data_IF_674190637180
#
_entry.id   IF_674190637180
#
_cell.length_a   1.000
_cell.length_b   1.000
_cell.length_c   1.000
_cell.angle_alpha   90.00
_cell.angle_beta   90.00
_cell.angle_gamma   90.00
#
_symmetry.space_group_name_H-M   'P 1'
#
loop_
_entity.id
_entity.type
_entity.pdbx_description
1 polymer ?
#
# COMPACT_ATOMS: atom_id res chain seq x y z
N UNK A 1 29.49 7.98 -19.06
CA UNK A 1 29.51 6.46 -18.32
C UNK A 1 30.24 6.50 -17.33
N UNK A 2 29.51 5.87 -15.81
CA UNK A 2 30.34 5.45 -15.06
C UNK A 2 30.55 4.09 -15.30
N UNK A 3 31.35 3.37 -14.49
CA UNK A 3 31.76 1.84 -14.72
C UNK A 3 30.42 1.26 -13.53
N UNK A 4 29.72 0.24 -13.69
CA UNK A 4 28.77 0.00 -12.63
C UNK A 4 29.50 -0.60 -11.53
N UNK A 5 29.12 -0.45 -10.33
CA UNK A 5 29.67 -1.17 -8.51
C UNK A 5 29.23 -2.38 -9.05
N UNK A 6 29.66 -3.28 -9.39
CA UNK A 6 29.02 -4.71 -9.44
C UNK A 6 28.98 -5.68 -7.42
N UNK A 7 29.70 -4.67 -6.70
CA UNK A 7 29.38 -4.68 -5.43
C UNK A 7 27.90 -4.38 -5.14
N UNK A 8 27.11 -4.17 -5.61
CA UNK A 8 26.10 -4.02 -4.50
C UNK A 8 24.55 -5.28 -5.25
N UNK A 9 25.39 -5.45 -6.38
CA UNK A 9 23.85 -6.91 -6.80
C UNK A 9 24.14 -8.00 -6.13
N UNK A 10 26.11 -8.10 -5.58
CA UNK A 10 25.90 -9.62 -4.74
C UNK A 10 25.92 -9.38 -3.77
N UNK A 11 26.01 -8.25 -3.10
CA UNK A 11 25.50 -8.07 -1.46
C UNK A 11 23.65 -8.52 -1.51
N UNK A 12 23.24 -7.62 -1.86
CA UNK A 12 21.74 -8.29 -2.10
C UNK A 12 21.11 -9.53 -2.47
N UNK A 13 21.65 -10.62 -3.45
CA UNK A 13 21.73 -12.21 -3.55
C UNK A 13 22.12 -12.60 -2.58
N UNK A 14 23.29 -11.95 -1.98
CA UNK A 14 23.99 -12.79 -0.29
C UNK A 14 23.07 -12.48 0.61
N UNK A 15 22.73 -11.31 1.11
CA UNK A 15 21.48 -10.88 1.99
C UNK A 15 20.28 -11.71 1.94
N UNK A 16 19.64 -12.05 1.14
CA UNK A 16 19.18 -12.74 0.42
C UNK A 16 19.25 -14.33 0.62
N UNK A 17 20.06 -14.62 0.43
CA UNK A 17 20.30 -16.61 1.01
C UNK A 17 20.42 -16.35 2.36
N UNK A 18 20.78 -15.80 2.93
CA UNK A 18 20.88 -15.77 4.46
C UNK A 18 19.53 -15.71 5.12
N UNK A 19 19.18 -14.64 4.32
CA UNK A 19 17.60 -14.50 4.99
C UNK A 19 16.68 -15.56 4.92
N UNK A 20 16.79 -16.65 3.63
CA UNK A 20 15.97 -17.37 3.61
C UNK A 20 16.84 -18.81 4.09
N UNK A 21 18.09 -18.85 4.26
CA UNK A 21 19.13 -20.11 4.38
C UNK A 21 18.54 -20.33 6.22
N UNK A 22 18.72 -19.18 6.77
CA UNK A 22 18.94 -18.94 8.45
C UNK A 22 18.12 -18.19 9.15
N UNK A 23 16.83 -18.47 8.68
CA UNK A 23 15.77 -17.42 9.47
C UNK A 23 15.78 -17.38 10.96
N UNK A 24 15.59 -18.96 11.39
CA UNK A 24 15.73 -18.93 12.97
C UNK A 24 17.41 -17.97 13.39
N UNK A 25 17.94 -17.91 13.36
CA UNK A 25 19.27 -17.55 13.62
C UNK A 25 19.27 -16.21 14.05
N UNK A 26 18.47 -15.46 12.81
CA UNK A 26 18.24 -14.11 12.60
C UNK A 26 17.37 -13.29 13.59
N UNK A 27 16.62 -14.04 13.59
CA UNK A 27 15.38 -14.21 14.85
C UNK A 27 15.60 -14.09 15.86
N UNK A 28 16.62 -15.07 16.07
CA UNK A 28 16.93 -15.04 17.54
C UNK A 28 17.87 -14.00 17.83
N UNK A 29 18.82 -13.60 17.01
CA UNK A 29 19.56 -12.71 17.87
C UNK A 29 19.38 -11.05 17.53
N UNK A 30 18.16 -10.86 16.42
CA UNK A 30 18.04 -9.51 16.30
C UNK A 30 16.49 -9.37 16.83
N UNK A 31 16.03 -10.62 17.63
CA UNK A 31 14.58 -10.18 18.46
C UNK A 31 13.61 -9.82 17.28
N UNK A 32 13.70 -10.41 16.38
CA UNK A 32 12.60 -10.68 15.06
C UNK A 32 12.32 -12.11 15.00
N UNK A 33 10.97 -11.59 14.57
CA UNK A 33 10.03 -13.07 14.47
C UNK A 33 9.32 -12.60 12.62
N UNK A 34 9.80 -13.27 11.96
CA UNK A 34 9.28 -13.71 10.33
C UNK A 34 7.84 -14.13 10.63
N UNK A 35 6.95 -12.97 10.27
CA UNK A 35 5.64 -13.19 9.60
C UNK A 35 5.49 -14.27 8.29
N UNK A 36 6.04 -13.98 7.54
CA UNK A 36 5.98 -14.26 5.77
C UNK A 36 7.90 -14.53 5.74
N UNK A 37 7.89 -15.76 4.47
CA UNK A 37 9.69 -15.80 3.94
C UNK A 37 8.92 -15.89 2.66
N UNK A 38 8.45 -15.40 1.60
CA UNK A 38 8.43 -16.10 0.28
C UNK A 38 9.33 -16.03 -0.52
N UNK A 39 9.91 -17.17 -0.46
CA UNK A 39 11.03 -17.94 -1.58
C UNK A 39 10.77 -17.86 -2.92
N UNK A 40 9.47 -17.68 -3.28
CA UNK A 40 8.88 -18.62 -4.72
C UNK A 40 7.99 -17.11 -5.21
N UNK A 41 7.85 -15.88 -4.69
CA UNK A 41 7.20 -14.65 -4.91
C UNK A 41 8.80 -14.27 -5.90
N UNK A 42 9.16 -14.84 -6.89
CA UNK A 42 9.99 -13.96 -8.43
C UNK A 42 10.45 -12.56 -7.42
N UNK A 43 10.98 -11.74 -7.91
CA UNK A 43 12.19 -10.79 -7.58
C UNK A 43 11.66 -9.45 -6.42
N UNK A 44 10.45 -9.69 -6.12
CA UNK A 44 10.33 -8.21 -5.60
C UNK A 44 9.48 -8.02 -4.26
N UNK A 45 9.67 -9.40 -3.07
CA UNK A 45 8.94 -8.99 -2.05
C UNK A 45 9.96 -10.25 -1.24
N UNK A 46 10.73 -10.49 0.31
CA UNK A 46 11.46 -11.70 0.38
C UNK A 46 11.28 -11.94 1.66
N UNK A 47 10.92 -11.13 2.76
CA UNK A 47 10.82 -11.19 3.98
C UNK A 47 10.06 -9.85 4.72
N UNK A 48 9.30 -10.80 5.43
CA UNK A 48 8.64 -9.84 6.84
C UNK A 48 9.11 -10.03 7.73
N UNK A 49 9.39 -9.32 8.94
CA UNK A 49 10.30 -9.47 10.38
C UNK A 49 9.09 -8.43 11.60
N UNK A 50 8.72 -9.07 12.32
CA UNK A 50 8.35 -8.13 13.37
C UNK A 50 9.09 -8.37 14.64
N UNK A 51 9.08 -7.13 15.61
CA UNK A 51 9.87 -7.17 16.60
C UNK A 51 9.33 -7.36 17.68
N UNK A 52 9.14 -7.47 19.38
CA UNK A 52 8.81 -7.82 20.20
C UNK A 52 7.73 -6.27 20.71
N UNK A 53 8.10 -5.43 19.84
CA UNK A 53 7.53 -4.20 20.40
C UNK A 53 6.74 -4.10 19.10
N UNK A 54 6.38 -4.67 18.25
CA UNK A 54 5.12 -4.69 17.32
C UNK A 54 5.59 -4.02 15.96
N UNK A 55 7.00 -3.57 15.82
CA UNK A 55 7.78 -2.86 14.85
C UNK A 55 7.71 -3.67 13.48
N UNK A 56 7.51 -3.37 12.35
CA UNK A 56 7.40 -4.23 11.03
C UNK A 56 8.72 -4.04 10.30
N UNK A 57 9.45 -4.86 9.88
CA UNK A 57 10.26 -4.76 9.23
C UNK A 57 10.11 -5.40 7.77
N UNK A 58 10.13 -4.80 6.51
CA UNK A 58 9.98 -5.81 5.21
C UNK A 58 11.73 -5.53 4.43
N UNK A 59 11.49 -6.65 3.52
CA UNK A 59 12.85 -6.56 2.89
C UNK A 59 12.28 -7.10 1.27
N UNK A 60 12.56 -6.21 0.38
CA UNK A 60 12.29 -6.24 -0.84
C UNK A 60 13.44 -6.18 -1.50
N UNK A 61 13.28 -6.57 -2.50
CA UNK A 61 14.50 -6.58 -3.51
C UNK A 61 14.38 -5.41 -4.97
N UNK A 62 14.96 -4.27 -4.90
CA UNK A 62 15.16 -3.38 -5.80
C UNK A 62 15.16 -4.18 -7.22
N UNK A 63 14.40 -4.67 -8.23
CA UNK A 63 14.25 -4.70 -9.37
C UNK A 63 14.36 -3.84 -9.64
N UNK A 64 14.83 -2.28 -10.04
CA UNK A 64 14.61 -0.99 -10.73
C UNK A 64 14.32 -1.19 -11.97
N UNK A 65 13.77 -0.93 -12.72
CA UNK A 65 13.39 -0.48 -14.16
C UNK A 65 14.58 0.47 -14.38
N UNK A 66 15.04 1.65 -13.36
CA UNK A 66 15.97 2.28 -13.91
C UNK A 66 17.36 2.54 -13.16
N UNK A 67 18.22 1.90 -14.43
CA UNK A 67 19.84 1.85 -13.91
C UNK A 67 20.11 1.58 -12.73
N UNK A 68 19.65 1.50 -11.68
CA UNK A 68 20.27 0.82 -10.45
C UNK A 68 19.74 -0.92 -9.81
N UNK A 69 19.91 -1.77 -9.48
CA UNK A 69 19.57 -2.98 -8.59
C UNK A 69 20.02 -2.46 -7.40
N UNK A 70 18.64 -2.94 -6.47
CA UNK A 70 19.53 -2.68 -5.02
C UNK A 70 18.50 -3.57 -4.32
N UNK A 71 18.66 -2.87 -2.71
CA UNK A 71 17.59 -3.90 -1.81
C UNK A 71 16.69 -2.61 -1.33
N UNK A 72 15.33 -2.58 -1.42
CA UNK A 72 14.49 -1.68 -0.43
C UNK A 72 14.55 -2.89 1.10
N UNK A 73 14.72 -2.05 1.80
CA UNK A 73 14.09 -2.02 3.74
C UNK A 73 13.45 -1.31 3.95
N UNK A 74 11.62 -1.96 4.08
CA UNK A 74 10.42 -1.19 5.07
C UNK A 74 11.07 -0.90 5.87
N UNK A 75 10.79 0.03 7.17
CA UNK A 75 9.97 -0.02 8.41
C UNK A 75 8.99 0.68 8.61
N UNK A 76 7.83 -0.03 8.97
CA UNK A 76 6.79 0.09 9.64
C UNK A 76 6.66 0.32 11.09
N UNK A 77 7.25 1.29 11.87
CA UNK A 77 6.76 1.92 12.84
C UNK A 77 7.68 3.33 13.27
N UNK A 78 6.83 4.00 14.03
CA UNK A 78 7.06 5.65 15.27
C UNK A 78 8.55 6.04 15.90
N UNK A 79 9.23 4.25 15.91
CA UNK A 79 10.29 4.47 16.58
C UNK A 79 11.38 3.64 15.76
N UNK A 80 13.13 3.45 15.48
CA UNK A 80 13.95 3.44 14.97
C UNK A 80 14.67 2.62 16.24
N UNK A 81 14.51 1.44 16.23
CA UNK A 81 15.66 0.35 16.16
C UNK A 81 16.64 0.78 15.48
N UNK A 82 17.62 1.30 15.77
CA UNK A 82 18.44 2.28 15.25
C UNK A 82 19.40 0.88 14.76
N UNK A 83 19.76 0.19 16.23
CA UNK A 83 20.32 -1.07 16.61
C UNK A 83 20.11 -2.31 15.78
N UNK A 84 18.51 -2.40 15.70
CA UNK A 84 18.58 -3.37 14.96
C UNK A 84 18.58 -3.43 13.40
N UNK A 85 18.50 -2.06 12.83
CA UNK A 85 18.76 -1.84 11.50
C UNK A 85 19.92 -1.86 11.26
N UNK A 86 20.56 -1.53 11.63
CA UNK A 86 22.25 -1.05 11.52
C UNK A 86 23.15 -2.64 11.76
N UNK A 87 22.48 -3.63 12.57
CA UNK A 87 22.80 -5.11 12.59
C UNK A 87 22.60 -6.03 11.93
N UNK A 88 21.49 -5.85 11.43
CA UNK A 88 20.77 -6.53 10.24
C UNK A 88 21.41 -6.03 8.91
N UNK A 89 21.76 -4.57 8.74
CA UNK A 89 22.60 -4.33 7.00
C UNK A 89 23.82 -4.64 7.05
N UNK A 90 24.38 -4.77 8.42
CA UNK A 90 25.88 -5.10 9.01
C UNK A 90 25.97 -6.94 8.66
N UNK A 91 25.29 -7.55 8.66
CA UNK A 91 24.50 -8.74 9.22
C UNK A 91 24.60 -9.42 6.93
N UNK A 92 23.89 -8.93 6.59
CA UNK A 92 23.56 -8.69 5.45
C UNK A 92 24.55 -8.22 4.07
N UNK A 93 25.19 -7.40 4.62
CA UNK A 93 26.56 -6.79 4.12
C UNK A 93 26.00 -6.01 2.94
N UNK A 94 24.95 -5.12 3.48
CA UNK A 94 24.10 -3.97 2.66
C UNK A 94 24.70 -3.09 3.54
N UNK A 95 24.77 -1.58 2.73
CA UNK A 95 24.90 0.10 3.67
C UNK A 95 23.50 0.36 3.47
N UNK A 96 23.73 1.45 4.56
CA UNK A 96 22.63 2.46 4.48
C UNK A 96 22.09 2.73 3.04
N UNK A 97 23.13 3.21 2.10
CA UNK A 97 22.85 3.72 0.62
C UNK A 97 22.29 2.61 -0.28
N UNK A 98 22.41 1.37 0.29
CA UNK A 98 21.88 0.46 -0.64
C UNK A 98 20.65 0.31 -0.60
N UNK A 99 19.62 0.49 0.85
CA UNK A 99 18.54 0.85 1.42
C UNK A 99 17.97 1.60 1.04
N UNK A 100 16.57 1.78 0.48
CA UNK A 100 15.65 3.16 0.48
C UNK A 100 14.68 2.99 1.21
N UNK A 101 14.92 3.71 2.02
CA UNK A 101 13.74 3.57 4.16
C UNK A 101 12.20 4.68 3.07
N UNK A 102 11.85 3.56 3.53
CA UNK A 102 10.18 3.98 3.80
C UNK A 102 9.60 4.01 5.51
N UNK A 103 9.67 5.08 5.94
CA UNK A 103 9.01 5.13 6.99
C UNK A 103 7.73 5.24 6.81
N UNK A 104 6.66 4.78 7.84
CA UNK A 104 5.33 4.38 7.64
C UNK A 104 4.81 6.52 7.87
N UNK A 105 3.81 6.62 7.09
CA UNK A 105 3.62 8.08 7.50
C UNK A 105 3.64 8.15 8.32
N UNK A 106 3.65 9.45 8.99
CA UNK A 106 3.87 9.76 10.70
C UNK A 106 2.50 9.98 10.89
N UNK A 107 2.23 8.57 11.93
CA UNK A 107 0.95 8.80 12.81
C UNK A 107 0.65 9.85 13.13
N UNK A 108 -0.31 11.26 12.84
CA UNK A 108 -0.35 12.29 12.79
C UNK A 108 -0.88 12.21 14.66
N UNK A 109 -0.72 13.33 15.14
CA UNK A 109 -0.90 13.42 16.65
C UNK A 109 -2.12 12.71 17.47
N UNK A 110 -2.55 12.35 16.86
CA UNK A 110 -4.28 11.78 16.66
C UNK A 110 -4.17 10.44 15.99
N UNK A 111 -3.63 8.77 17.10
CA UNK A 111 -3.37 7.71 16.61
C UNK A 111 -4.33 7.33 15.63
N UNK A 112 -5.53 8.06 15.60
CA UNK A 112 -7.17 7.33 14.89
C UNK A 112 -6.91 7.73 13.01
N UNK A 113 -7.51 6.42 12.74
CA UNK A 113 -7.34 6.33 11.65
C UNK A 113 -8.96 6.96 10.99
N UNK A 114 -7.92 8.09 10.35
CA UNK A 114 -9.72 8.78 9.76
C UNK A 114 -10.04 8.78 8.04
N UNK A 115 -10.97 8.31 7.95
CA UNK A 115 -11.46 8.15 6.66
C UNK A 115 -12.43 9.28 6.55
N UNK A 116 -12.33 10.11 4.84
CA UNK A 116 -13.11 11.08 4.41
C UNK A 116 -13.91 10.61 4.32
N UNK A 117 -14.45 9.30 4.24
CA UNK A 117 -15.71 9.02 3.52
C UNK A 117 -15.90 7.81 3.77
N UNK A 118 -17.55 7.39 4.05
CA UNK A 118 -17.60 5.46 4.07
C UNK A 118 -17.21 4.61 3.41
N UNK A 119 -17.53 5.20 2.05
CA UNK A 119 -16.78 4.46 0.83
C UNK A 119 -14.96 4.67 1.36
N UNK A 120 -14.48 5.37 1.72
CA UNK A 120 -13.04 4.98 2.02
C UNK A 120 -12.66 4.34 2.92
N UNK A 121 -13.29 3.89 4.46
CA UNK A 121 -13.86 3.20 5.18
C UNK A 121 -13.65 1.92 4.82
N UNK A 122 -15.13 1.77 4.21
CA UNK A 122 -15.53 0.28 3.69
C UNK A 122 -14.52 -0.39 2.72
N UNK A 123 -13.81 0.33 1.84
CA UNK A 123 -12.41 0.10 1.21
C UNK A 123 -11.00 -0.07 1.87
N UNK A 124 -10.61 0.20 3.13
CA UNK A 124 -9.93 0.08 3.84
C UNK A 124 -10.61 -1.24 4.66
N UNK A 125 -11.48 -1.43 4.93
CA UNK A 125 -11.63 -2.09 5.54
C UNK A 125 -11.90 -3.82 4.70
N UNK A 126 -12.34 -3.46 3.46
CA UNK A 126 -12.45 -4.73 2.59
C UNK A 126 -10.73 -5.22 2.45
N UNK A 127 -9.76 -4.24 2.51
CA UNK A 127 -8.27 -4.58 2.09
C UNK A 127 -7.66 -5.28 3.45
N UNK A 128 -8.16 -4.98 4.98
CA UNK A 128 -7.62 -5.26 5.92
C UNK A 128 -8.72 -6.81 6.40
N UNK A 129 -9.62 -7.30 5.86
CA UNK A 129 -10.21 -8.24 6.22
C UNK A 129 -10.85 -8.71 4.66
N UNK A 130 -9.62 -9.23 3.28
CA UNK A 130 -10.37 -9.75 2.47
C UNK A 130 -11.33 -10.97 2.47
N UNK A 131 -11.53 -11.48 3.86
CA UNK A 131 -12.62 -12.40 3.63
C UNK A 131 -13.92 -12.07 4.09
N UNK A 132 -13.89 -10.44 4.51
CA UNK A 132 -14.80 -9.79 5.19
C UNK A 132 -14.95 -9.30 6.24
N UNK A 133 -14.92 -8.11 6.84
CA UNK A 133 -14.85 -8.33 8.57
C UNK A 133 -16.36 -9.07 9.18
N UNK A 134 -15.22 -9.73 10.03
CA UNK A 134 -15.52 -10.71 11.23
C UNK A 134 -17.17 -10.29 11.86
N UNK A 135 -17.10 -8.93 11.65
CA UNK A 135 -18.12 -8.93 12.01
C UNK A 135 -19.07 -8.02 11.56
N UNK A 136 -20.34 -7.32 10.78
CA UNK A 136 -21.05 -6.39 10.06
C UNK A 136 -20.22 -4.97 10.49
N UNK A 137 -19.91 -4.04 10.12
CA UNK A 137 -19.57 -3.13 10.02
C UNK A 137 -20.46 -1.54 10.93
N UNK A 138 -20.14 -1.06 12.04
CA UNK A 138 -21.49 -0.73 13.10
C UNK A 138 -21.00 0.54 13.12
N UNK A 139 -21.71 1.37 12.78
CA UNK A 139 -21.81 2.82 12.63
C UNK A 139 -21.61 3.38 13.93
N UNK A 140 -21.20 3.76 15.10
CA UNK A 140 -20.97 4.76 16.42
C UNK A 140 -20.89 5.47 16.67
N UNK A 141 -21.75 6.75 16.92
CA UNK A 141 -21.09 7.81 17.57
C UNK A 141 -20.35 8.17 18.65
N UNK A 142 -18.77 8.14 18.36
CA UNK A 142 -17.78 8.93 19.61
C UNK A 142 -17.29 10.42 19.63
N UNK A 143 -17.50 10.87 20.85
CA UNK A 143 -17.04 12.78 20.70
C UNK A 143 -17.42 13.30 19.34
N UNK A 144 -18.65 13.16 19.30
CA UNK A 144 -19.52 14.00 17.79
C UNK A 144 -18.95 13.59 16.62
N UNK A 145 -18.05 12.17 16.41
CA UNK A 145 -17.64 11.62 15.01
C UNK A 145 -18.68 10.27 15.10
N UNK A 146 -18.63 9.77 13.85
CA UNK A 146 -19.13 9.04 13.02
C UNK A 146 -18.06 7.84 13.28
N UNK A 147 -18.36 6.64 13.77
CA UNK A 147 -17.02 6.07 13.90
C UNK A 147 -17.48 4.22 13.46
N UNK A 148 -16.63 3.92 12.52
CA UNK A 148 -16.74 2.43 11.66
C UNK A 148 -16.20 1.85 13.17
N UNK A 149 -16.49 0.23 12.95
CA UNK A 149 -16.12 -0.46 13.83
C UNK A 149 -16.10 -1.77 13.26
N UNK A 150 -14.82 -2.58 13.01
CA UNK A 150 -14.79 -3.76 12.30
C UNK A 150 -14.12 -4.46 13.16
N UNK A 151 -14.13 -5.58 14.27
CA UNK A 151 -13.54 -6.44 14.68
C UNK A 151 -12.79 -5.41 16.00
N UNK A 152 -11.05 -5.24 15.98
CA UNK A 152 -10.41 -4.24 16.70
C UNK A 152 -10.07 -2.92 16.39
N UNK A 153 -10.26 -2.53 14.86
CA UNK A 153 -10.18 -1.82 14.17
C UNK A 153 -11.45 -0.73 14.16
N UNK A 154 -10.94 0.36 14.33
CA UNK A 154 -12.24 1.77 14.78
C UNK A 154 -11.37 3.00 13.63
N UNK A 155 -12.50 2.70 12.99
CA UNK A 155 -12.37 3.96 11.82
C UNK A 155 -13.22 5.56 11.79
N UNK A 156 -12.62 6.45 12.28
CA UNK A 156 -13.25 7.58 12.07
C UNK A 156 -13.53 8.07 11.09
N UNK A 157 -14.86 8.33 10.90
CA UNK A 157 -15.44 9.35 9.68
C UNK A 157 -15.35 10.38 9.82
N UNK A 158 -14.45 11.79 9.09
CA UNK A 158 -14.34 13.04 8.85
C UNK A 158 -15.72 13.21 8.53
N UNK A 159 -16.30 14.22 8.94
CA UNK A 159 -17.57 14.92 8.13
C UNK A 159 -17.72 15.60 6.92
N UNK A 160 -18.46 15.28 5.99
CA UNK A 160 -18.12 15.83 4.67
C UNK A 160 -17.85 17.33 4.67
N UNK A 161 -16.61 17.52 3.63
CA UNK A 161 -15.66 18.70 3.60
C UNK A 161 -17.08 19.89 2.80
N UNK A 162 -17.18 21.14 3.44
CA UNK A 162 -17.83 21.92 2.46
C UNK A 162 -17.73 21.84 1.27
N UNK A 163 -18.66 21.98 0.75
CA UNK A 163 -18.85 21.58 -0.84
C UNK A 163 -17.62 22.35 -1.73
N UNK A 164 -16.59 23.60 -1.56
CA UNK A 164 -15.98 24.44 -1.75
C UNK A 164 -14.26 23.51 -1.79
N UNK A 165 -14.32 22.94 -0.59
CA UNK A 165 -12.93 22.41 -1.04
C UNK A 165 -12.43 21.30 -1.49
N UNK A 166 -11.18 21.35 -1.89
CA UNK A 166 -10.34 20.02 -2.45
C UNK A 166 -10.70 19.28 -1.66
N UNK A 167 -10.95 17.66 -2.23
CA UNK A 167 -10.95 16.70 -1.13
C UNK A 167 -9.47 16.15 -1.40
N UNK A 168 -8.97 16.22 -0.45
CA UNK A 168 -7.46 15.65 -0.26
C UNK A 168 -7.32 14.50 -0.37
N UNK A 169 -6.07 13.71 -1.31
CA UNK A 169 -5.69 12.48 -1.20
C UNK A 169 -5.68 11.38 0.14
N UNK A 170 -6.40 10.72 -0.02
CA UNK A 170 -6.45 9.47 0.85
C UNK A 170 -5.09 9.42 2.25
N UNK A 171 -5.32 9.48 3.26
CA UNK A 171 -4.30 9.10 3.94
C UNK A 171 -3.84 7.44 4.54
N UNK A 172 -5.27 6.84 3.99
CA UNK A 172 -5.08 5.64 4.83
C UNK A 172 -5.21 4.13 3.97
N UNK A 173 -5.43 4.78 2.63
CA UNK A 173 -5.60 3.94 1.24
C UNK A 173 -4.71 4.47 0.33
N UNK A 174 -3.69 3.47 -0.72
CA UNK A 174 -2.70 4.44 -1.39
C UNK A 174 -3.69 3.86 -3.05
N UNK A 175 -3.13 4.41 -3.74
CA UNK A 175 -3.69 4.78 -4.94
C UNK A 175 -3.82 2.91 -5.40
N UNK A 176 -2.73 2.10 -5.10
CA UNK A 176 -2.66 0.81 -5.70
C UNK A 176 -3.57 0.05 -5.53
N UNK A 177 -3.38 0.15 -3.95
CA UNK A 177 -5.03 -0.36 -3.19
C UNK A 177 -6.35 -0.19 -3.65
N UNK A 178 -6.36 0.96 -4.04
CA UNK A 178 -7.74 2.08 -4.70
C UNK A 178 -7.90 1.14 -6.36
N UNK A 179 -6.73 0.96 -6.54
CA UNK A 179 -7.33 0.35 -8.26
C UNK A 179 -7.80 -1.21 -7.88
N UNK A 180 -7.00 -1.50 -7.32
CA UNK A 180 -7.15 -3.56 -7.02
C UNK A 180 -8.57 -3.26 -6.80
N UNK A 181 -9.47 -2.71 -6.28
CA UNK A 181 -10.76 -2.39 -5.83
C UNK A 181 -11.48 -1.98 -6.56
N UNK A 182 -10.97 -1.33 -7.39
CA UNK A 182 -11.83 -0.95 -8.71
C UNK A 182 -11.40 -1.68 -9.77
N UNK A 183 -10.66 -3.12 -9.71
CA UNK A 183 -10.60 -3.87 -10.59
C UNK A 183 -11.62 -4.68 -10.09
N UNK A 184 -11.58 -5.36 -9.03
CA UNK A 184 -12.44 -5.91 -8.20
C UNK A 184 -13.91 -5.59 -8.14
N UNK A 185 -14.51 -4.63 -8.00
CA UNK A 185 -15.82 -4.03 -8.43
C UNK A 185 -16.46 -3.86 -9.89
N UNK A 186 -15.11 -3.96 -10.71
CA UNK A 186 -15.73 -4.13 -12.21
C UNK A 186 -16.33 -5.18 -12.63
N UNK A 187 -15.40 -5.94 -12.34
CA UNK A 187 -15.57 -7.39 -12.09
C UNK A 187 -16.72 -7.93 -11.53
N UNK A 188 -17.22 -7.46 -10.80
CA UNK A 188 -18.61 -7.48 -10.11
C UNK A 188 -19.50 -7.04 -11.04
N UNK A 189 -19.47 -6.21 -11.68
CA UNK A 189 -20.44 -5.08 -12.70
C UNK A 189 -21.24 -4.15 -11.74
N UNK A 190 -20.26 -4.15 -10.61
CA UNK A 190 -20.41 -2.54 -9.71
C UNK A 190 -19.75 -1.30 -10.31
N UNK A 191 -19.82 -0.92 -11.71
CA UNK A 191 -19.26 0.33 -12.50
C UNK A 191 -18.98 1.72 -12.07
N UNK A 192 -20.22 1.78 -10.99
CA UNK A 192 -20.30 3.43 -10.25
C UNK A 192 -19.39 3.24 -9.66
N UNK A 193 -19.35 2.64 -8.50
CA UNK A 193 -18.36 2.11 -7.50
C UNK A 193 -16.57 1.73 -7.64
N UNK A 194 -16.71 0.92 -8.88
CA UNK A 194 -15.30 1.07 -9.39
C UNK A 194 -14.89 2.48 -9.76
N UNK A 195 -15.50 3.15 -10.67
CA UNK A 195 -15.82 4.59 -10.92
C UNK A 195 -15.07 5.66 -9.68
N UNK A 196 -15.83 5.15 -8.89
CA UNK A 196 -15.66 6.24 -7.31
C UNK A 196 -13.82 5.61 -7.22
N UNK A 197 -13.63 4.66 -7.48
CA UNK A 197 -12.34 3.79 -6.42
C UNK A 197 -11.21 4.30 -7.65
N UNK A 198 -11.29 4.38 -8.96
CA UNK A 198 -10.04 5.20 -9.89
C UNK A 198 -10.14 6.86 -9.40
N UNK A 199 -11.72 7.31 -8.86
CA UNK A 199 -11.37 8.66 -9.13
C UNK A 199 -10.40 9.36 -7.74
N UNK A 200 -10.12 8.15 -6.56
CA UNK A 200 -9.83 8.45 -5.67
C UNK A 200 -8.34 8.17 -5.91
N UNK A 201 -8.03 7.14 -6.50
CA UNK A 201 -6.33 7.11 -7.27
C UNK A 201 -6.01 8.47 -8.00
N UNK A 202 -6.85 8.85 -8.83
CA UNK A 202 -6.32 9.87 -9.22
C UNK A 202 -5.90 10.84 -8.85
N UNK A 203 -6.84 11.08 -7.46
CA UNK A 203 -6.50 12.28 -6.64
C UNK A 203 -4.89 12.55 -6.10
N UNK A 204 -3.92 11.00 -6.14
CA UNK A 204 -2.59 11.54 -5.66
C UNK A 204 -1.52 11.54 -6.96
N UNK A 205 -2.56 11.97 -8.03
CA UNK A 205 -1.73 12.52 -9.35
C UNK A 205 -1.19 13.72 -8.63
N UNK A 206 -0.13 14.18 -8.35
CA UNK A 206 0.58 15.85 -8.12
C UNK A 206 -0.03 16.35 -9.31
N UNK A 207 -0.03 18.06 -9.81
CA UNK A 207 -0.58 18.56 -10.69
C UNK A 207 0.65 19.02 -11.05
N UNK A 208 0.09 18.38 -13.10
CA UNK A 208 1.29 18.59 -14.25
C UNK A 208 1.92 17.50 -14.31
N UNK A 209 2.17 16.32 -13.17
CA UNK A 209 2.24 14.68 -13.11
C UNK A 209 1.37 13.94 -14.50
N UNK A 210 2.14 13.36 -15.11
CA UNK A 210 1.73 12.30 -15.94
C UNK A 210 1.53 10.92 -15.62
N UNK A 211 2.31 10.94 -14.08
CA UNK A 211 2.29 9.54 -13.88
C UNK A 211 2.64 9.15 -12.29
N UNK A 212 1.96 8.42 -11.57
CA UNK A 212 2.05 8.38 -9.88
C UNK A 212 3.30 7.76 -9.79
N UNK A 213 4.00 9.01 -8.53
CA UNK A 213 5.43 8.72 -8.26
C UNK A 213 5.32 7.31 -7.27
N UNK A 214 6.56 6.65 -7.32
CA UNK A 214 6.41 5.58 -6.73
C UNK A 214 6.14 5.74 -4.95
N UNK A 215 6.27 6.76 -4.49
CA UNK A 215 6.53 7.08 -3.14
C UNK A 215 4.83 7.34 -2.77
N UNK A 216 4.28 7.37 -3.77
CA UNK A 216 2.97 7.11 -3.32
C UNK A 216 2.36 5.98 -3.15
N UNK A 217 2.36 5.00 -3.43
CA UNK A 217 2.58 3.69 -2.95
C UNK A 217 3.06 2.99 -1.82
N UNK A 218 2.50 2.81 -0.60
CA UNK A 218 2.96 2.96 0.90
C UNK A 218 2.12 1.59 1.11
N UNK A 219 1.48 0.88 1.15
CA UNK A 219 0.48 -0.78 1.04
C UNK A 219 1.43 -1.42 0.28
N UNK A 220 1.54 -2.74 1.05
CA UNK A 220 1.69 -3.81 0.15
C UNK A 220 0.81 -4.50 -0.91
N UNK A 221 -0.15 -4.38 -0.80
CA UNK A 221 -0.88 -4.55 -2.32
C UNK A 221 -0.58 -3.21 -3.28
N UNK A 222 -0.55 -2.05 -2.56
CA UNK A 222 -0.75 -1.21 -3.61
C UNK A 222 1.07 -1.05 -4.30
N UNK A 223 1.60 -1.57 -4.34
CA UNK A 223 3.09 -1.99 -4.30
C UNK A 223 3.02 -3.20 -5.34
N UNK A 224 2.80 -4.29 -4.99
CA UNK A 224 2.04 -5.65 -6.18
C UNK A 224 1.42 -4.69 -6.97
N UNK A 225 0.41 -4.12 -6.94
CA UNK A 225 -0.36 -3.78 -8.05
C UNK A 225 0.76 -2.67 -9.12
N UNK A 226 1.41 -2.09 -8.60
CA UNK A 226 2.16 -1.25 -9.25
C UNK A 226 3.08 -2.15 -9.74
N UNK A 227 3.92 -3.23 -9.83
CA UNK A 227 4.47 -4.11 -10.08
C UNK A 227 3.64 -4.69 -10.99
N UNK A 228 2.85 -4.93 -10.98
CA UNK A 228 1.85 -5.83 -12.16
C UNK A 228 1.06 -5.36 -12.66
N UNK A 229 1.14 -3.93 -13.02
CA UNK A 229 0.05 -3.44 -14.00
C UNK A 229 1.08 -1.73 -13.82
N UNK A 230 1.87 -1.58 -13.98
CA UNK A 230 2.77 -0.50 -13.84
C UNK A 230 1.99 0.77 -15.01
N UNK A 231 1.56 0.08 -16.34
CA UNK A 231 1.30 1.20 -16.99
C UNK A 231 -0.15 1.77 -16.91
N UNK A 232 -0.63 0.92 -15.68
CA UNK A 232 -1.98 1.75 -15.43
C UNK A 232 -2.02 2.54 -14.52
N UNK A 233 -0.89 3.22 -14.09
CA UNK A 233 -0.89 4.35 -12.93
C UNK A 233 -0.32 5.72 -13.50
N UNK A 234 -0.52 5.86 -15.32
CA UNK A 234 -0.64 6.99 -15.79
C UNK A 234 -2.24 7.71 -15.87
N UNK A 235 -1.71 8.80 -16.13
CA UNK A 235 -2.92 10.03 -15.60
C UNK A 235 -3.84 9.32 -17.05
N UNK A 236 -3.10 9.13 -18.31
CA UNK A 236 -3.88 8.83 -19.19
C UNK A 236 -4.74 7.38 -19.31
N UNK A 237 -4.12 6.74 -18.27
CA UNK A 237 -4.70 5.39 -17.77
C UNK A 237 -5.78 5.36 -17.02
N UNK A 238 -4.88 5.99 -16.20
CA UNK A 238 -6.83 6.67 -15.02
C UNK A 238 -7.73 7.36 -15.27
N UNK A 239 -7.90 8.03 -16.36
CA UNK A 239 -8.70 9.12 -17.06
C UNK A 239 -9.86 8.01 -18.02
N UNK A 240 -8.88 7.78 -18.88
CA UNK A 240 -9.12 6.26 -19.75
C UNK A 240 -9.97 5.41 -18.75
N UNK A 241 -9.95 4.91 -18.00
CA UNK A 241 -10.69 3.62 -17.17
C UNK A 241 -11.63 4.60 -16.47
N UNK A 242 -11.51 5.79 -15.92
CA UNK A 242 -12.60 6.06 -15.19
C UNK A 242 -13.99 6.65 -16.49
N UNK A 243 -13.25 6.61 -17.58
CA UNK A 243 -14.16 7.02 -18.53
C UNK A 243 -15.35 6.28 -19.20
N UNK A 244 -14.35 5.17 -19.15
CA UNK A 244 -15.13 3.71 -19.73
C UNK A 244 -16.21 3.30 -18.55
N UNK A 245 -15.62 2.82 -17.63
CA UNK A 245 -16.50 2.72 -16.15
C UNK A 245 -17.25 3.52 -16.42
N UNK A 246 -17.88 4.46 -15.60
CA UNK A 246 -18.86 5.99 -15.68
C UNK A 246 -19.62 5.55 -17.62
N UNK A 247 -18.93 5.02 -18.46
CA UNK A 247 -20.29 5.09 -19.77
C UNK A 247 -21.05 3.55 -19.54
N UNK A 248 -20.05 2.68 -18.47
CA UNK A 248 -20.75 1.31 -18.40
C UNK A 248 -21.67 1.72 -17.31
N UNK A 249 -21.82 2.19 -16.22
CA UNK A 249 -22.52 2.64 -15.39
C UNK A 249 -23.83 2.96 -15.69
N UNK A 250 -23.95 4.20 -17.10
CA UNK A 250 -24.62 5.11 -17.65
C UNK A 250 -25.54 3.72 -18.76
N UNK A 251 -25.09 3.17 -18.94
CA UNK A 251 -25.52 1.54 -20.12
C UNK A 251 -26.76 1.17 -19.11
N UNK A 252 -25.90 0.21 -17.66
CA UNK A 252 -26.71 -0.21 -16.93
C UNK A 252 -28.00 0.18 -16.23
N UNK A 253 -27.86 1.93 -16.01
CA UNK A 253 -29.11 2.41 -15.48
C UNK A 253 -30.02 2.62 -16.57
N UNK A 254 -29.88 3.11 -17.81
CA UNK A 254 -30.65 3.22 -19.04
C UNK A 254 -30.98 1.71 -19.19
N UNK A 255 -30.40 0.08 -19.01
CA UNK A 255 -31.46 -0.64 -18.61
C UNK A 255 -32.25 -1.04 -17.99
N UNK A 256 -32.18 -0.47 -16.76
CA UNK A 256 -33.15 -0.20 -15.40
C UNK A 256 -34.30 0.35 -15.88
N UNK A 257 -33.68 1.64 -16.29
CA UNK A 257 -35.22 2.44 -16.51
C UNK A 257 -36.45 2.24 -17.71
N UNK A 258 -35.46 1.36 -18.48
CA UNK A 258 -36.52 0.71 -19.56
C UNK A 258 -37.40 -0.16 -19.46
N UNK A 259 -37.12 -1.07 -18.39
CA UNK A 259 -37.94 -1.96 -17.73
C UNK A 259 -39.00 -1.84 -16.58
N UNK A 260 -38.89 -0.59 -16.26
CA UNK A 260 -39.91 0.21 -15.58
C UNK A 260 -41.20 0.49 -16.01
#
# INVERSE_FOLDING_TARGET
MRPMDFHAVQGSDTALAKLVQEPAELEARLGLTFLEVDSQLGPSLFAFGQLADGTVIGFNRLISLDRHPGTELYQYADRRPVDVVTELLFETGLSHDDVSWMTAPPLAEDERLWARSRAEADTYLRLQHPQGCPVDPVEVPVDGHTVLRCGDIEIYLRPPPDRHDPVPPSTITDPGSWLSVAFELDAAAAHREAAEAVREALRFLPPGADELPVRMFWTPLGLRMLRQHPGQFSRAALQARLAALEAAARQVEHAHGRSS
#
